data_IF_284146609167
#
_entry.id   IF_284146609167
#
_cell.length_a   1.000
_cell.length_b   1.000
_cell.length_c   1.000
_cell.angle_alpha   90.00
_cell.angle_beta   90.00
_cell.angle_gamma   90.00
#
_symmetry.space_group_name_H-M   'P 1'
#
loop_
_entity.id
_entity.type
_entity.pdbx_description
1 polymer ?
#
# COMPACT_ATOMS: atom_id res chain seq x y z
N UNK A 1 23.31 -17.16 -24.86
CA UNK A 1 23.25 -18.01 -23.78
C UNK A 1 24.49 -18.62 -23.32
N UNK A 2 25.60 -18.67 -23.75
CA UNK A 2 26.93 -19.51 -23.06
C UNK A 2 26.72 -18.64 -21.48
N UNK A 3 26.81 -17.43 -21.48
CA UNK A 3 27.02 -16.82 -20.23
C UNK A 3 25.62 -16.74 -18.67
N UNK A 4 24.91 -16.77 -19.52
CA UNK A 4 23.70 -17.66 -18.35
C UNK A 4 24.05 -18.74 -17.68
N UNK A 5 24.15 -19.77 -18.99
CA UNK A 5 24.33 -21.19 -18.36
C UNK A 5 25.00 -21.26 -17.69
N UNK A 6 26.62 -20.60 -17.39
CA UNK A 6 27.98 -20.59 -16.32
C UNK A 6 27.26 -19.99 -15.12
N UNK A 7 26.17 -18.85 -15.43
CA UNK A 7 25.87 -18.46 -14.55
C UNK A 7 24.68 -18.95 -13.31
N UNK A 8 23.70 -19.90 -14.18
CA UNK A 8 23.13 -20.84 -13.47
C UNK A 8 23.88 -22.02 -13.10
N UNK A 9 24.82 -22.74 -13.70
CA UNK A 9 25.89 -23.61 -13.18
C UNK A 9 26.21 -23.22 -11.86
N UNK A 10 26.33 -21.77 -11.72
CA UNK A 10 26.96 -21.26 -10.21
C UNK A 10 25.92 -21.48 -8.97
N UNK A 11 25.22 -20.92 -9.32
CA UNK A 11 24.03 -20.80 -7.94
C UNK A 11 23.32 -21.89 -8.07
N UNK A 12 23.31 -22.93 -7.32
CA UNK A 12 22.63 -23.71 -6.99
C UNK A 12 21.22 -23.40 -5.90
N UNK A 13 20.54 -22.30 -6.48
CA UNK A 13 19.25 -22.47 -5.46
C UNK A 13 17.81 -22.88 -6.11
N UNK A 14 17.12 -22.48 -5.21
CA UNK A 14 15.70 -22.44 -5.87
C UNK A 14 15.49 -22.64 -7.45
N UNK A 15 14.49 -23.59 -7.90
CA UNK A 15 14.39 -23.09 -9.10
C UNK A 15 14.37 -21.73 -10.22
N UNK A 16 14.90 -21.69 -10.94
CA UNK A 16 14.70 -20.23 -11.98
C UNK A 16 13.04 -19.97 -11.94
N UNK A 17 12.68 -18.97 -11.38
CA UNK A 17 11.28 -18.48 -11.65
C UNK A 17 11.83 -17.39 -12.74
N UNK A 18 10.63 -17.13 -14.13
CA UNK A 18 10.39 -15.96 -14.60
C UNK A 18 9.15 -15.65 -15.15
N UNK A 19 9.30 -14.44 -15.39
CA UNK A 19 7.88 -13.74 -15.61
C UNK A 19 6.65 -13.33 -14.50
N UNK A 20 6.88 -14.49 -13.61
CA UNK A 20 5.75 -14.93 -12.19
C UNK A 20 5.84 -15.01 -11.26
N UNK A 21 6.43 -14.86 -9.96
CA UNK A 21 7.26 -15.42 -8.42
C UNK A 21 6.71 -14.98 -7.71
N UNK A 22 7.23 -15.62 -6.33
CA UNK A 22 6.87 -15.30 -5.38
C UNK A 22 8.29 -15.08 -4.39
N UNK A 23 8.01 -13.26 -4.27
CA UNK A 23 9.69 -12.61 -3.54
C UNK A 23 8.91 -12.06 -2.12
N UNK A 24 9.69 -13.24 -1.32
CA UNK A 24 8.75 -12.60 0.34
C UNK A 24 7.97 -12.39 0.45
N UNK A 25 6.81 -12.68 -0.24
CA UNK A 25 5.22 -13.04 0.32
C UNK A 25 4.08 -12.14 -0.69
N UNK A 26 5.18 -11.42 -1.77
CA UNK A 26 4.64 -10.71 -3.09
C UNK A 26 4.62 -11.20 -4.23
N UNK A 27 3.46 -11.61 -4.55
CA UNK A 27 3.46 -11.82 -6.02
C UNK A 27 3.79 -11.24 -6.68
N UNK A 28 4.62 -11.02 -7.64
CA UNK A 28 5.70 -10.42 -8.90
C UNK A 28 5.47 -10.63 -9.83
N UNK A 29 4.48 -10.44 -10.81
CA UNK A 29 4.13 -10.80 -12.03
C UNK A 29 4.36 -9.52 -13.18
N UNK A 30 5.96 -10.17 -14.31
CA UNK A 30 5.80 -9.05 -15.43
C UNK A 30 4.90 -9.02 -16.49
N UNK A 31 4.55 -7.66 -16.39
CA UNK A 31 3.51 -7.47 -17.73
C UNK A 31 4.24 -7.14 -18.98
N UNK A 32 3.59 -6.38 -20.09
CA UNK A 32 4.05 -6.15 -21.36
C UNK A 32 5.28 -4.73 -21.27
N UNK A 33 4.59 -3.71 -20.44
CA UNK A 33 5.08 -2.79 -19.86
C UNK A 33 5.02 -2.77 -18.58
N UNK A 34 5.09 -3.31 -18.00
CA UNK A 34 4.94 -3.08 -15.97
C UNK A 34 4.91 -4.13 -15.91
N UNK A 35 5.46 -4.08 -14.05
CA UNK A 35 5.49 -5.07 -13.03
C UNK A 35 4.17 -5.03 -12.17
N UNK A 36 3.52 -6.11 -11.88
CA UNK A 36 2.30 -6.04 -10.71
C UNK A 36 3.18 -6.88 -9.81
N UNK A 37 2.75 -5.93 -8.47
CA UNK A 37 3.04 -6.49 -7.52
C UNK A 37 1.84 -6.66 -6.72
N UNK A 38 1.15 -8.06 -6.53
CA UNK A 38 0.12 -8.06 -5.34
C UNK A 38 0.53 -9.37 -3.76
N UNK A 39 -0.52 -8.89 -2.94
CA UNK A 39 -0.08 -9.51 -1.95
C UNK A 39 -1.87 -10.91 -1.20
N UNK A 40 -2.97 -10.72 -2.04
CA UNK A 40 -4.27 -11.31 -2.08
C UNK A 40 -3.77 -12.71 -1.20
N UNK A 41 -3.29 -13.28 -1.15
CA UNK A 41 -2.89 -14.79 -0.33
C UNK A 41 -2.91 -14.32 0.94
N UNK A 42 -1.48 -13.69 0.91
CA UNK A 42 -1.16 -13.35 2.47
C UNK A 42 -1.68 -12.58 2.98
N UNK A 43 -2.78 -11.11 2.50
CA UNK A 43 -4.05 -10.92 3.01
C UNK A 43 -5.20 -11.77 3.45
N UNK A 44 -5.22 -12.91 2.81
CA UNK A 44 -6.44 -13.37 3.39
C UNK A 44 -5.99 -14.48 5.20
N UNK A 45 -4.60 -14.88 4.90
CA UNK A 45 -3.97 -14.92 5.50
C UNK A 45 -3.78 -14.60 6.80
N UNK A 46 -4.07 -13.19 7.33
CA UNK A 46 -4.27 -12.11 8.76
C UNK A 46 -5.28 -12.53 9.55
N UNK A 47 -4.66 -13.13 10.90
CA UNK A 47 -5.88 -12.91 11.72
C UNK A 47 -6.21 -12.43 12.17
N UNK A 48 -7.30 -11.43 13.13
CA UNK A 48 -8.11 -10.63 13.95
C UNK A 48 -7.52 -10.83 15.35
N UNK A 49 -7.36 -9.83 16.34
CA UNK A 49 -7.19 -10.00 17.89
C UNK A 49 -9.07 -10.81 18.40
N UNK A 50 -8.35 -11.83 19.31
CA UNK A 50 -9.34 -12.01 19.67
C UNK A 50 -9.87 -11.80 21.24
N UNK A 51 -10.92 -10.98 21.57
CA UNK A 51 -11.10 -10.44 22.55
C UNK A 51 -12.17 -10.65 23.07
N UNK A 52 -12.73 -10.37 24.28
CA UNK A 52 -14.09 -10.26 24.87
C UNK A 52 -14.81 -8.92 24.94
N UNK A 53 -15.92 -8.76 24.40
CA UNK A 53 -16.53 -7.68 24.32
C UNK A 53 -17.05 -7.22 25.50
N UNK A 54 -16.39 -5.94 25.67
CA UNK A 54 -16.65 -5.14 27.03
C UNK A 54 -16.19 -3.67 26.57
N UNK A 55 -16.24 -2.64 27.84
CA UNK A 55 -16.31 -1.26 27.34
C UNK A 55 -15.14 -1.14 26.60
N UNK A 56 -14.82 -0.01 25.52
CA UNK A 56 -14.28 0.29 24.40
C UNK A 56 -13.04 1.48 25.49
N UNK A 57 -13.24 1.68 26.75
CA UNK A 57 -12.31 2.44 27.16
C UNK A 57 -11.40 1.99 28.44
N UNK A 58 -11.94 0.65 28.46
CA UNK A 58 -10.95 -0.32 29.66
C UNK A 58 -9.80 -0.66 28.40
N UNK A 59 -8.51 -0.95 29.34
CA UNK A 59 -7.19 -0.87 28.90
C UNK A 59 -7.45 -2.48 28.26
N UNK A 60 -6.58 -2.58 27.39
CA UNK A 60 -6.51 -4.03 26.89
C UNK A 60 -5.61 -4.65 27.68
N UNK A 61 -5.30 -5.98 27.72
CA UNK A 61 -4.69 -7.15 28.68
C UNK A 61 -3.33 -7.39 28.01
N UNK A 62 -2.19 -7.50 28.61
CA UNK A 62 -1.08 -7.95 28.12
C UNK A 62 -1.00 -8.97 26.74
N UNK A 63 -2.02 -9.78 27.00
CA UNK A 63 -1.62 -10.92 25.73
C UNK A 63 -2.84 -10.19 24.79
N UNK A 64 -3.34 -9.28 24.61
CA UNK A 64 -4.67 -8.98 23.28
C UNK A 64 -3.42 -7.84 23.39
N UNK A 65 -2.76 -7.32 23.61
CA UNK A 65 -1.70 -6.46 23.13
C UNK A 65 -0.54 -7.14 22.76
N UNK A 66 -0.18 -8.00 22.82
CA UNK A 66 0.44 -9.26 22.21
C UNK A 66 -0.05 -9.41 21.26
N UNK A 67 -1.65 -10.01 20.97
CA UNK A 67 -1.56 -10.62 19.54
C UNK A 67 -1.85 -8.30 18.93
N UNK A 68 -2.96 -7.71 19.41
CA UNK A 68 -2.39 -6.50 18.65
C UNK A 68 -1.49 -6.18 17.86
N UNK A 69 0.18 -6.72 18.65
CA UNK A 69 1.17 -6.32 17.76
C UNK A 69 1.31 -7.16 16.66
N UNK A 70 1.51 -8.24 16.56
CA UNK A 70 0.81 -9.40 15.53
C UNK A 70 -0.10 -9.01 14.64
N UNK A 71 -1.01 -8.62 14.83
CA UNK A 71 -1.80 -7.89 13.60
C UNK A 71 -1.41 -6.77 13.08
N UNK A 72 -0.94 -5.89 13.73
CA UNK A 72 -0.26 -4.58 13.54
C UNK A 72 0.56 -4.69 12.11
N UNK A 73 1.62 -5.65 13.36
CA UNK A 73 2.94 -5.82 12.26
C UNK A 73 2.49 -6.71 10.73
N UNK A 74 1.67 -7.76 11.03
CA UNK A 74 0.99 -8.59 9.31
C UNK A 74 0.68 -7.16 8.38
N UNK A 75 -0.23 -6.65 9.36
CA UNK A 75 -1.11 -5.22 8.09
C UNK A 75 -0.01 -4.51 8.01
N UNK A 76 1.33 -3.81 8.63
CA UNK A 76 2.75 -3.28 8.19
C UNK A 76 3.15 -4.24 7.19
N UNK A 77 3.85 -5.18 6.14
CA UNK A 77 4.13 -5.64 5.74
C UNK A 77 3.51 -5.63 4.69
N UNK A 78 2.19 -5.85 4.30
CA UNK A 78 1.41 -5.24 3.13
C UNK A 78 1.17 -3.81 2.98
N UNK A 79 1.09 -2.97 4.08
CA UNK A 79 0.95 -1.51 3.56
C UNK A 79 2.48 -1.00 3.13
N UNK A 80 3.74 -1.75 3.27
CA UNK A 80 4.86 -1.07 3.02
C UNK A 80 5.11 -1.68 1.33
N UNK A 81 4.62 -3.05 1.19
CA UNK A 81 4.92 -3.43 -0.47
C UNK A 81 3.57 -3.37 -1.34
N UNK A 82 2.58 -3.58 -0.76
CA UNK A 82 1.62 -3.07 -2.00
C UNK A 82 0.51 -2.51 -2.10
N UNK A 83 0.65 -1.67 -0.44
CA UNK A 83 -0.92 -1.04 0.11
C UNK A 83 -0.77 -0.22 0.64
N UNK A 84 -0.05 1.34 0.30
CA UNK A 84 0.29 2.37 1.16
C UNK A 84 -0.62 3.59 1.46
N UNK A 85 -1.73 2.64 0.22
CA UNK A 85 -3.22 3.98 1.40
C UNK A 85 -3.49 3.06 3.08
N UNK A 86 -3.34 1.95 3.51
CA UNK A 86 -3.27 1.72 4.90
C UNK A 86 -2.22 2.37 5.88
N UNK A 87 -1.62 2.97 5.31
CA UNK A 87 0.01 3.45 6.25
C UNK A 87 -0.47 4.52 7.25
N UNK A 88 -1.35 5.28 6.90
CA UNK A 88 -1.54 6.42 7.77
C UNK A 88 -2.56 5.73 9.42
N UNK A 89 -4.01 5.10 8.85
CA UNK A 89 -4.30 4.41 9.45
C UNK A 89 -3.91 3.60 10.68
N UNK A 90 -2.32 3.21 10.09
CA UNK A 90 -1.27 2.13 10.61
C UNK A 90 -0.53 2.68 11.61
N UNK A 91 -0.05 3.98 11.33
CA UNK A 91 0.98 4.77 11.91
C UNK A 91 0.26 5.18 12.86
N UNK A 92 -1.32 5.80 13.18
CA UNK A 92 -1.62 6.24 14.26
C UNK A 92 -2.30 4.92 15.29
N UNK A 93 -2.60 3.58 14.84
CA UNK A 93 -2.73 2.95 15.87
C UNK A 93 -1.18 2.14 16.35
N UNK A 94 -0.58 2.17 15.76
CA UNK A 94 1.14 1.61 16.02
C UNK A 94 1.40 2.83 17.18
N UNK A 95 1.20 4.27 17.14
CA UNK A 95 1.01 4.55 18.37
C UNK A 95 0.52 4.65 19.58
N UNK A 96 -0.69 4.18 19.41
CA UNK A 96 -2.15 3.41 20.53
C UNK A 96 -1.37 2.36 21.30
N UNK A 97 -0.57 1.73 20.82
CA UNK A 97 -0.01 0.38 21.05
C UNK A 97 0.68 0.35 22.72
N UNK A 98 1.22 1.51 23.30
CA UNK A 98 1.80 1.85 24.63
C UNK A 98 0.62 1.81 25.69
N UNK A 99 -0.43 2.11 25.25
CA UNK A 99 -1.85 2.44 26.09
C UNK A 99 -2.99 2.09 24.99
N UNK A 100 -2.71 0.96 24.70
CA UNK A 100 -3.80 0.42 23.95
C UNK A 100 -5.34 0.40 24.78
N UNK A 101 -6.62 0.22 24.22
CA UNK A 101 -8.13 0.05 24.67
C UNK A 101 -8.62 -0.75 24.07
N UNK A 102 -9.55 -1.59 24.29
CA UNK A 102 -10.56 -3.04 23.80
C UNK A 102 -11.14 -1.72 22.47
N UNK A 103 -11.06 -0.18 22.59
CA UNK A 103 -11.44 0.17 21.58
C UNK A 103 -10.37 1.05 20.44
N UNK A 104 -8.83 0.54 21.00
CA UNK A 104 -7.67 0.08 19.56
C UNK A 104 -7.79 -1.07 19.63
N UNK A 105 -8.12 -2.44 20.28
CA UNK A 105 -8.49 -3.62 19.43
C UNK A 105 -9.31 -3.61 18.58
N UNK A 106 -10.79 -3.17 18.77
CA UNK A 106 -11.44 -3.13 17.80
C UNK A 106 -11.22 -2.40 16.21
N UNK A 107 -10.51 -0.75 16.40
CA UNK A 107 -9.97 0.11 15.32
C UNK A 107 -9.15 -1.04 14.64
N UNK A 108 -8.17 -2.32 15.51
CA UNK A 108 -7.21 -2.75 14.08
C UNK A 108 -7.98 -3.77 13.98
N UNK A 109 -9.17 -4.81 14.13
CA UNK A 109 -9.53 -5.42 13.79
C UNK A 109 -10.63 -4.47 12.46
N UNK A 110 -10.91 -3.24 12.49
CA UNK A 110 -11.80 -2.91 11.09
C UNK A 110 -10.90 -2.93 10.13
N UNK A 111 -9.05 -2.30 10.85
CA UNK A 111 -8.10 -2.36 9.76
C UNK A 111 -7.62 -3.68 9.48
N UNK A 112 -7.77 -4.31 9.55
CA UNK A 112 -7.56 -6.23 9.60
C UNK A 112 -8.90 -6.36 8.38
N UNK A 113 -9.71 -6.10 8.65
CA UNK A 113 -11.37 -6.47 7.48
C UNK A 113 -11.32 -5.19 5.93
N UNK A 114 -10.35 -4.07 6.45
CA UNK A 114 -10.70 -3.34 5.10
C UNK A 114 -9.58 -3.65 4.56
N UNK A 115 -8.52 -4.36 4.92
CA UNK A 115 -7.23 -5.23 4.61
C UNK A 115 -7.58 -6.00 3.48
N UNK A 116 -8.28 -7.08 4.18
CA UNK A 116 -9.31 -8.15 3.35
C UNK A 116 -9.92 -7.90 2.54
N UNK A 117 -11.14 -6.99 2.53
CA UNK A 117 -11.76 -6.56 1.62
C UNK A 117 -11.25 -6.43 0.22
N UNK A 118 -10.22 -5.35 0.32
CA UNK A 118 -9.30 -4.64 -0.71
C UNK A 118 -8.40 -5.55 -0.90
N UNK A 119 -8.16 -6.99 -0.61
CA UNK A 119 -7.03 -7.45 -1.13
C UNK A 119 -6.36 -7.77 -2.02
N UNK A 120 -7.19 -7.29 -3.08
CA UNK A 120 -7.16 -7.46 -4.55
C UNK A 120 -6.54 -6.25 -4.95
N UNK A 121 -6.26 -5.56 -4.48
CA UNK A 121 -5.64 -4.19 -4.90
C UNK A 121 -4.05 -4.78 -4.91
N UNK A 122 -3.75 -3.64 -6.08
CA UNK A 122 -2.20 -4.19 -6.39
C UNK A 122 -1.07 -2.84 -7.00
N UNK A 123 -0.51 -2.89 -6.53
CA UNK A 123 0.64 -1.60 -7.28
C UNK A 123 0.85 -2.56 -8.69
N UNK A 124 1.09 -1.05 -9.57
CA UNK A 124 1.97 -1.48 -11.09
C UNK A 124 2.53 -0.05 -11.11
N UNK A 125 4.09 -0.84 -11.35
CA UNK A 125 5.37 -0.28 -11.84
C UNK A 125 5.34 -0.30 -12.98
N UNK A 126 5.20 0.79 -13.73
CA UNK A 126 4.74 0.83 -15.13
C UNK A 126 6.10 1.32 -15.78
N UNK A 127 6.98 0.80 -16.61
CA UNK A 127 7.60 1.34 -17.76
C UNK A 127 7.40 2.58 -18.35
N UNK A 128 8.51 3.77 -17.84
CA UNK A 128 8.20 5.18 -18.37
C UNK A 128 8.52 5.49 -19.74
N UNK A 129 8.94 4.48 -20.36
CA UNK A 129 9.62 4.41 -21.95
C UNK A 129 10.25 5.67 -22.03
N UNK A 130 11.20 5.99 -21.11
CA UNK A 130 12.65 7.18 -21.82
C UNK A 130 13.76 6.43 -20.77
N UNK A 131 14.83 7.19 -21.30
CA UNK A 131 16.11 6.95 -20.91
C UNK A 131 15.83 7.14 -19.31
N UNK A 132 17.23 6.20 -18.58
CA UNK A 132 16.85 6.14 -17.28
C UNK A 132 17.82 7.80 -16.54
N UNK A 133 18.19 8.44 -17.19
CA UNK A 133 18.89 9.35 -16.88
C UNK A 133 18.00 10.94 -17.16
N UNK A 134 16.87 10.39 -17.50
CA UNK A 134 15.35 11.38 -17.87
C UNK A 134 14.39 11.21 -16.86
N UNK A 135 14.58 10.63 -15.75
CA UNK A 135 13.25 9.83 -14.61
C UNK A 135 13.34 10.68 -13.93
N UNK A 136 12.38 11.72 -13.81
CA UNK A 136 12.22 12.77 -12.90
C UNK A 136 11.65 12.16 -11.92
N UNK A 137 11.77 12.71 -10.46
CA UNK A 137 11.60 12.13 -8.96
C UNK A 137 10.44 13.20 -8.55
N UNK A 138 9.12 12.72 -8.53
CA UNK A 138 8.28 13.95 -7.58
C UNK A 138 7.57 13.24 -6.06
N UNK A 139 8.03 14.06 -5.45
CA UNK A 139 7.56 13.92 -3.91
C UNK A 139 6.47 14.96 -3.25
N UNK A 140 5.22 14.34 -3.03
CA UNK A 140 3.88 15.10 -2.21
C UNK A 140 4.11 14.49 -0.81
N UNK A 141 4.41 15.55 0.01
CA UNK A 141 4.01 15.24 1.57
C UNK A 141 2.77 16.01 1.87
N UNK A 142 2.25 15.67 2.92
CA UNK A 142 1.41 16.25 3.87
C UNK A 142 2.17 15.92 5.70
N UNK A 143 1.36 16.69 6.00
CA UNK A 143 2.00 17.02 7.72
C UNK A 143 0.48 17.28 8.76
N UNK A 144 0.24 16.67 9.43
CA UNK A 144 -0.94 16.29 10.70
C UNK A 144 -0.12 16.80 11.95
N UNK A 145 -0.38 18.24 12.50
CA UNK A 145 0.18 18.39 13.64
C UNK A 145 -0.62 17.97 15.24
N UNK A 146 -0.15 17.44 16.17
CA UNK A 146 -0.45 17.02 17.32
C UNK A 146 -1.49 16.48 17.58
N UNK A 147 -1.52 15.24 16.09
CA UNK A 147 -2.45 14.26 16.02
C UNK A 147 -2.33 12.93 17.00
N UNK A 148 -1.18 12.89 17.13
CA UNK A 148 -0.68 11.38 18.12
C UNK A 148 -1.41 11.60 20.01
N UNK A 149 -1.58 10.32 20.22
CA UNK A 149 -1.55 10.04 21.97
C UNK A 149 -0.74 11.20 22.59
N UNK A 150 0.00 11.51 22.34
CA UNK A 150 1.57 12.40 23.07
C UNK A 150 1.39 13.16 22.64
N UNK A 151 0.41 13.97 21.61
CA UNK A 151 0.85 15.34 20.94
C UNK A 151 1.66 15.59 19.82
N UNK A 152 2.32 14.55 19.73
CA UNK A 152 3.02 14.62 18.55
C UNK A 152 2.24 15.25 17.25
N UNK A 153 3.51 15.01 16.79
CA UNK A 153 2.85 14.86 14.88
C UNK A 153 2.94 14.32 14.06
N UNK A 154 2.49 13.85 12.71
CA UNK A 154 2.77 12.74 11.98
C UNK A 154 3.08 13.42 10.44
N UNK A 155 3.88 13.52 9.40
CA UNK A 155 4.21 13.39 8.56
C UNK A 155 4.51 12.54 7.63
N UNK A 156 3.85 12.54 6.67
CA UNK A 156 3.93 11.32 5.40
C UNK A 156 4.01 11.73 3.92
N UNK A 157 4.65 11.27 3.37
CA UNK A 157 5.57 11.84 1.93
C UNK A 157 5.42 10.23 0.79
N UNK A 158 4.75 10.45 -0.14
CA UNK A 158 5.24 9.62 -1.45
C UNK A 158 6.34 9.89 -2.29
N UNK A 159 6.81 9.22 -3.06
CA UNK A 159 7.80 9.38 -3.59
C UNK A 159 7.38 8.95 -4.96
N UNK A 160 7.36 9.49 -6.35
CA UNK A 160 7.01 8.78 -7.51
C UNK A 160 7.90 8.99 -8.53
N UNK A 161 8.52 8.27 -9.52
CA UNK A 161 9.16 8.44 -10.49
C UNK A 161 8.22 8.43 -11.93
N UNK A 162 8.42 9.45 -12.81
CA UNK A 162 7.70 10.06 -13.77
C UNK A 162 8.85 10.63 -15.08
N UNK A 163 7.94 11.04 -16.05
CA UNK A 163 8.74 11.58 -16.50
C UNK A 163 9.07 13.39 -16.76
N UNK A 164 9.81 13.89 -17.43
CA UNK A 164 10.32 15.47 -17.09
C UNK A 164 9.31 16.34 -17.24
N UNK A 165 7.92 15.88 -18.22
CA UNK A 165 6.74 16.82 -18.36
C UNK A 165 5.74 17.04 -17.45
N UNK A 166 5.83 15.70 -16.17
CA UNK A 166 5.16 16.42 -15.24
C UNK A 166 4.92 18.02 -14.30
N UNK A 167 5.87 18.10 -14.67
CA UNK A 167 6.17 19.32 -14.82
C UNK A 167 5.29 20.79 -15.51
N UNK A 168 5.14 20.36 -16.51
CA UNK A 168 4.28 20.99 -17.08
C UNK A 168 2.78 20.87 -17.34
N UNK A 169 2.06 21.71 -17.11
CA UNK A 169 0.44 21.49 -16.60
C UNK A 169 -0.49 21.22 -17.85
N UNK A 170 0.17 19.92 -18.25
CA UNK A 170 -0.89 19.12 -19.61
C UNK A 170 -1.11 17.90 -18.44
N UNK A 171 -2.28 17.44 -18.80
CA UNK A 171 -3.27 16.44 -18.23
C UNK A 171 -2.65 15.02 -18.93
N UNK A 172 -2.07 14.22 -18.53
CA UNK A 172 -1.72 13.58 -19.03
C UNK A 172 -2.74 12.33 -18.79
N UNK A 173 -3.24 12.64 -20.24
CA UNK A 173 -4.29 11.18 -20.23
C UNK A 173 -3.91 9.69 -20.52
N UNK A 174 -3.86 9.01 -19.45
CA UNK A 174 -3.35 7.63 -20.54
C UNK A 174 -3.92 6.79 -21.23
N UNK A 175 -3.16 6.14 -21.63
CA UNK A 175 -3.88 5.91 -23.06
C UNK A 175 -4.98 5.16 -23.25
N UNK A 176 -6.33 5.30 -23.19
CA UNK A 176 -7.76 4.72 -23.75
C UNK A 176 -7.45 3.08 -23.75
N UNK A 177 -6.34 2.42 -23.47
CA UNK A 177 -6.77 1.11 -23.36
C UNK A 177 -6.41 0.34 -21.92
N UNK A 178 -5.76 1.12 -21.02
CA UNK A 178 -5.27 0.46 -19.95
C UNK A 178 -6.30 0.71 -19.07
N UNK A 179 -7.46 1.45 -19.07
CA UNK A 179 -7.99 2.15 -17.96
C UNK A 179 -9.81 1.74 -17.83
N UNK A 180 -9.66 0.46 -19.21
CA UNK A 180 -10.87 -0.37 -18.44
C UNK A 180 -11.54 -1.07 -17.31
N UNK A 181 -10.10 -1.88 -16.84
CA UNK A 181 -10.69 -2.59 -15.63
C UNK A 181 -10.09 -2.11 -14.51
N UNK A 182 -9.17 -0.86 -14.20
CA UNK A 182 -9.05 -0.84 -12.77
C UNK A 182 -9.75 0.64 -12.66
N UNK A 183 -10.91 1.04 -12.39
CA UNK A 183 -10.94 2.36 -11.69
C UNK A 183 -10.65 2.60 -10.45
N UNK A 184 -9.56 3.26 -10.23
CA UNK A 184 -8.97 3.72 -8.86
C UNK A 184 -9.89 5.02 -8.61
N UNK A 185 -10.64 4.99 -7.50
CA UNK A 185 -11.89 5.77 -6.96
C UNK A 185 -11.29 7.34 -7.04
N UNK A 186 -9.78 7.58 -7.07
CA UNK A 186 -9.45 9.40 -6.91
C UNK A 186 -9.57 10.29 -8.13
N UNK A 187 -10.10 9.68 -9.13
CA UNK A 187 -10.15 10.45 -10.48
C UNK A 187 -11.54 10.32 -11.28
N UNK A 188 -12.15 10.13 -10.62
CA UNK A 188 -13.66 9.93 -11.09
C UNK A 188 -14.86 10.69 -10.80
N UNK A 189 -14.54 11.86 -9.79
CA UNK A 189 -15.47 13.15 -9.53
C UNK A 189 -15.10 14.38 -9.64
N UNK A 190 -14.83 14.74 -11.15
CA UNK A 190 -15.07 16.55 -11.67
C UNK A 190 -15.31 16.03 -13.21
N UNK A 191 -15.60 15.82 -13.61
CA UNK A 191 -16.52 16.57 -15.01
C UNK A 191 -18.13 16.02 -15.00
N UNK A 192 -18.72 16.61 -14.09
CA UNK A 192 -20.12 16.52 -14.99
C UNK A 192 -20.81 17.79 -14.37
N UNK A 193 -20.61 19.07 -14.83
CA UNK A 193 -22.12 19.63 -14.79
C UNK A 193 -21.97 21.01 -13.67
N UNK A 194 -21.73 21.70 -14.12
CA UNK A 194 -21.90 23.05 -13.53
C UNK A 194 -21.50 23.90 -14.44
N UNK A 195 -22.65 24.68 -15.66
CA UNK A 195 -22.65 25.87 -16.06
C UNK A 195 -23.82 26.55 -15.67
N UNK A 196 -23.94 27.15 -15.31
CA UNK A 196 -25.43 28.26 -14.90
C UNK A 196 -25.76 29.30 -13.95
N UNK A 197 -25.62 30.07 -13.86
CA UNK A 197 -26.48 30.56 -13.06
C UNK A 197 -25.10 31.43 -11.59
N UNK A 198 -24.13 32.55 -11.63
CA UNK A 198 -24.18 33.69 -10.78
C UNK A 198 -25.48 34.60 -11.54
N UNK A 199 -25.95 35.14 -10.86
CA UNK A 199 -26.63 36.61 -10.65
C UNK A 199 -25.55 37.26 -11.35
#
# INVERSE_FOLDING_TARGET
>A
MEALSRFYGRFRWSPWETNEYMHCGVRVKEGEDEFILEQSEYSASMDQVKFEKRDEKLPATPEEVTQLRGVLGAIQWRAYSTAPQHMATLSMLQSQTSKATVGTLQQANKLAREVYAQRHMCIRILDLQIDPDDVTFVAWSDAAVGNRPDLGSTGGYIIAATTPNVTEAHTIVPKRKQLKDTTCPFAARRSQGLHGMCS
#
